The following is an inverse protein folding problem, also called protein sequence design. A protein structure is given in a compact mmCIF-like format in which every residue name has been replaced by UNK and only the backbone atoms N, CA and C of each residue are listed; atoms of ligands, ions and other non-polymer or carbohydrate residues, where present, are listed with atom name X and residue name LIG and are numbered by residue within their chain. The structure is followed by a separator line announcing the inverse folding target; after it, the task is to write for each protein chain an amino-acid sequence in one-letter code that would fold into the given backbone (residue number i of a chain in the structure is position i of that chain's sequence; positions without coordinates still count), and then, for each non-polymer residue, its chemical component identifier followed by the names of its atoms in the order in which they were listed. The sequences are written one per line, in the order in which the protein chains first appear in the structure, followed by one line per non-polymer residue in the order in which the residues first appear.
data_IF_658871457403
#
_entry.id   IF_658871457403
#
_cell.length_a   1.000
_cell.length_b   1.000
_cell.length_c   1.000
_cell.angle_alpha   90.00
_cell.angle_beta   90.00
_cell.angle_gamma   90.00
#
_symmetry.space_group_name_H-M   'P 1'
#
loop_
_entity.id
_entity.type
_entity.pdbx_description
1 polymer ?
#
# COMPACT_ATOMS: atom_id res chain seq x y z
N UNK A 1 -19.69 -0.47 22.09
CA UNK A 1 -19.55 -0.36 21.22
C UNK A 1 -19.03 0.15 20.31
N UNK A 2 -18.07 -0.44 19.39
CA UNK A 2 -16.63 -0.27 18.48
C UNK A 2 -16.65 0.91 17.58
N UNK A 3 -16.06 1.67 17.41
CA UNK A 3 -16.01 2.88 16.39
C UNK A 3 -15.22 2.02 15.29
N UNK A 4 -16.27 2.89 14.20
CA UNK A 4 -15.90 2.18 12.81
C UNK A 4 -14.93 3.09 12.32
N UNK A 5 -13.33 2.83 12.58
CA UNK A 5 -12.37 3.32 11.68
C UNK A 5 -11.21 2.15 11.79
N UNK A 6 -10.74 1.99 10.60
CA UNK A 6 -9.16 1.35 10.71
C UNK A 6 -8.44 2.63 11.02
N UNK A 7 -7.15 2.66 12.36
CA UNK A 7 -6.21 3.32 12.33
C UNK A 7 -5.05 3.43 11.61
N UNK A 8 -4.36 2.29 11.95
CA UNK A 8 -3.40 1.76 11.58
C UNK A 8 -3.51 0.19 10.35
N UNK A 9 -2.75 0.18 9.31
CA UNK A 9 -2.64 -1.24 8.94
C UNK A 9 -1.17 -1.64 8.81
N UNK A 10 -0.60 -2.71 9.57
CA UNK A 10 0.34 -2.90 9.68
C UNK A 10 0.92 -4.60 9.02
N UNK A 11 1.86 -3.78 7.67
CA UNK A 11 2.47 -5.14 7.12
C UNK A 11 3.13 -5.76 7.58
N UNK A 12 2.98 -7.38 7.30
CA UNK A 12 4.55 -8.46 8.00
C UNK A 12 5.37 -8.09 6.59
N UNK A 13 6.81 -7.82 7.05
CA UNK A 13 7.71 -7.69 6.11
C UNK A 13 8.68 -9.20 5.95
N UNK A 14 8.93 -9.98 5.76
CA UNK A 14 10.22 -10.84 5.10
C UNK A 14 11.45 -10.44 5.42
N UNK A 15 11.68 -9.40 4.77
CA UNK A 15 12.63 -8.64 4.49
C UNK A 15 12.55 -6.69 5.01
N UNK A 16 12.48 -6.79 6.11
CA UNK A 16 11.50 -4.98 6.41
C UNK A 16 12.63 -3.93 5.74
N UNK A 17 14.01 -4.31 5.99
CA UNK A 17 14.93 -3.05 5.25
C UNK A 17 14.92 -3.26 3.84
N UNK A 18 14.72 -4.04 2.47
CA UNK A 18 14.24 -4.24 1.87
C UNK A 18 13.02 -3.53 1.39
N UNK A 19 11.74 -3.77 2.15
CA UNK A 19 10.62 -3.57 1.76
C UNK A 19 10.67 -1.97 2.10
N UNK A 20 10.97 -1.68 2.92
CA UNK A 20 11.06 -0.25 3.94
C UNK A 20 11.78 0.67 2.38
N UNK A 21 12.60 -0.07 2.08
CA UNK A 21 13.45 0.84 1.05
C UNK A 21 12.55 0.85 -0.25
N UNK A 22 11.34 -0.13 -0.72
CA UNK A 22 10.69 0.77 -1.39
C UNK A 22 9.70 1.10 -1.55
N UNK A 23 9.09 1.46 0.04
CA UNK A 23 8.11 2.53 0.08
C UNK A 23 9.28 4.23 0.06
N UNK A 24 10.28 4.10 0.79
CA UNK A 24 10.84 5.17 0.94
C UNK A 24 10.82 5.60 -0.94
N UNK A 25 11.34 4.85 -1.89
CA UNK A 25 11.15 5.22 -3.11
C UNK A 25 10.07 5.67 -4.24
N UNK A 26 9.22 5.60 -3.45
CA UNK A 26 7.77 6.06 -3.64
C UNK A 26 7.41 7.72 -3.25
N UNK A 27 8.77 8.09 -2.45
CA UNK A 27 8.57 9.24 -2.12
C UNK A 27 7.99 9.50 -0.38
N UNK A 28 7.81 8.54 -0.17
CA UNK A 28 6.86 8.49 1.72
C UNK A 28 8.03 8.41 2.64
N UNK A 29 7.86 9.49 3.19
CA UNK A 29 8.33 10.11 4.66
C UNK A 29 7.68 9.41 5.87
N UNK A 30 8.92 8.44 6.20
CA UNK A 30 8.85 8.36 7.69
C UNK A 30 8.62 8.61 9.15
N UNK A 31 7.42 8.39 9.82
CA UNK A 31 7.41 9.14 10.62
C UNK A 31 8.80 8.82 12.15
N UNK A 32 8.87 10.39 12.95
CA UNK A 32 9.45 9.85 14.34
C UNK A 32 9.26 8.58 14.83
N UNK A 33 8.13 7.78 14.77
CA UNK A 33 8.39 6.36 15.66
C UNK A 33 8.83 5.09 14.73
N UNK A 34 9.42 5.48 13.72
CA UNK A 34 10.26 4.66 13.19
C UNK A 34 11.67 4.04 14.31
N UNK A 35 11.88 2.69 13.57
CA UNK A 35 13.05 2.80 14.37
C UNK A 35 13.89 1.54 13.24
N UNK A 36 14.97 0.84 13.73
CA UNK A 36 15.21 -0.32 12.79
C UNK A 36 14.76 -1.75 12.67
N UNK A 37 13.68 -1.81 13.48
CA UNK A 37 12.70 -2.71 13.22
C UNK A 37 11.21 -2.41 13.14
N UNK A 38 10.83 -1.48 12.45
CA UNK A 38 9.95 -0.52 12.40
C UNK A 38 9.52 0.56 11.73
N UNK A 39 8.81 0.66 10.74
CA UNK A 39 8.44 1.59 9.81
C UNK A 39 7.31 1.92 9.86
N UNK A 40 7.31 3.36 9.87
CA UNK A 40 5.44 4.01 10.14
C UNK A 40 5.91 5.26 9.00
N UNK A 41 4.71 5.12 8.18
CA UNK A 41 4.63 6.05 7.29
C UNK A 41 3.26 6.44 7.38
N UNK A 42 2.85 7.82 7.18
CA UNK A 42 1.70 8.30 7.70
C UNK A 42 0.93 8.76 6.49
N UNK A 43 -0.10 8.35 6.11
CA UNK A 43 -1.08 8.30 4.68
C UNK A 43 -1.67 9.53 5.14
N UNK A 44 -2.70 9.51 4.14
CA UNK A 44 -3.87 10.59 4.18
C UNK A 44 -5.28 10.09 4.75
N UNK A 45 -4.92 8.81 5.77
CA UNK A 45 -6.31 7.90 6.02
C UNK A 45 -5.77 7.32 7.11
N UNK A 46 -5.14 6.38 7.24
CA UNK A 46 -4.58 5.51 8.02
C UNK A 46 -3.29 5.66 8.00
N UNK A 47 -2.36 5.54 9.02
CA UNK A 47 -1.22 5.11 9.27
C UNK A 47 -0.37 3.58 8.66
N UNK A 48 -0.05 3.46 7.91
CA UNK A 48 1.20 1.95 7.15
C UNK A 48 1.89 1.84 8.04
N UNK A 49 2.22 0.59 8.70
CA UNK A 49 3.53 0.33 9.03
C UNK A 49 4.05 -0.73 8.49
N UNK A 50 5.17 -1.22 8.61
CA UNK A 50 5.87 -2.19 8.47
C UNK A 50 6.71 -3.14 9.75
N UNK A 51 6.27 -4.50 9.85
CA UNK A 51 7.29 -4.78 11.27
C UNK A 51 7.52 -6.53 10.39
N UNK A 52 8.47 -7.05 11.15
CA UNK A 52 9.03 -8.25 10.88
C UNK A 52 7.62 -9.26 11.13
N UNK A 53 7.83 -9.99 9.90
CA UNK A 53 6.32 -10.80 9.94
C UNK A 53 6.90 -12.23 10.93
N UNK A 54 7.12 -11.67 11.48
CA UNK A 54 7.71 -13.19 12.68
C UNK A 54 7.62 -12.63 14.07
N UNK A 55 7.71 -10.82 14.14
CA UNK A 55 7.21 -10.78 15.43
C UNK A 55 5.64 -10.29 15.15
N UNK A 56 5.40 -10.05 14.15
CA UNK A 56 4.29 -9.32 14.18
C UNK A 56 3.34 -10.99 14.28
N UNK A 57 4.01 -12.06 13.69
CA UNK A 57 2.81 -13.46 13.99
C UNK A 57 3.15 -14.08 15.36
N UNK A 58 4.34 -13.87 16.14
CA UNK A 58 4.33 -14.29 17.74
C UNK A 58 3.78 -13.03 18.34
N UNK A 59 3.38 -11.46 18.42
CA UNK A 59 2.95 -10.78 19.29
C UNK A 59 1.28 -10.71 19.07
N UNK A 60 0.66 -11.62 17.75
CA UNK A 60 -0.39 -12.28 18.11
C UNK A 60 -0.95 -13.47 18.49
N UNK A 61 0.07 -14.64 18.61
CA UNK A 61 -0.27 -15.79 18.92
C UNK A 61 -0.61 -16.54 18.46
N UNK A 62 -0.32 -15.95 16.73
CA UNK A 62 -0.52 -17.35 15.52
C UNK A 62 0.49 -17.69 14.99
N UNK A 63 0.26 -18.96 14.33
CA UNK A 63 1.46 -19.92 13.60
C UNK A 63 2.07 -19.40 12.66
N UNK A 64 2.92 -19.14 11.89
CA UNK A 64 3.08 -18.46 10.97
C UNK A 64 4.01 -19.53 10.10
N UNK A 65 3.29 -19.49 8.58
CA UNK A 65 4.26 -20.65 7.56
C UNK A 65 4.77 -19.82 6.65
N UNK A 66 6.17 -19.85 6.82
CA UNK A 66 6.65 -19.19 5.90
C UNK A 66 6.35 -19.50 3.76
N UNK A 67 5.22 -19.00 3.42
CA UNK A 67 4.76 -18.84 2.20
C UNK A 67 5.13 -17.08 1.22
N UNK A 68 6.22 -17.07 0.64
CA UNK A 68 6.55 -15.53 0.37
C UNK A 68 5.36 -15.07 -0.95
N UNK A 69 5.37 -16.19 -1.64
CA UNK A 69 4.18 -15.93 -2.97
C UNK A 69 2.97 -15.88 -3.02
N UNK A 70 2.55 -16.70 -1.75
CA UNK A 70 0.86 -16.50 -1.69
C UNK A 70 0.30 -15.20 -1.62
N UNK A 71 -0.75 -14.70 -2.18
CA UNK A 71 -1.74 -13.44 -2.31
C UNK A 71 -2.63 -14.09 -0.80
N UNK A 72 -2.20 -12.41 -0.38
CA UNK A 72 -2.37 -12.37 1.28
C UNK A 72 -3.88 -11.92 1.41
N UNK A 73 -4.85 -12.29 0.36
CA UNK A 73 -6.07 -11.53 0.24
C UNK A 73 -6.59 -10.28 0.44
N UNK A 74 -5.63 -9.07 0.60
CA UNK A 74 -6.34 -7.89 0.58
C UNK A 74 -5.11 -7.23 -0.47
N UNK A 75 -5.76 -5.86 -0.92
CA UNK A 75 -5.29 -5.13 -1.50
C UNK A 75 -5.21 -3.89 -0.70
N UNK A 76 -4.55 -3.26 -1.08
CA UNK A 76 -4.56 -1.45 -0.89
C UNK A 76 -4.28 -0.73 -2.52
N UNK A 77 -5.09 0.42 -2.05
CA UNK A 77 -5.85 1.29 -3.34
C UNK A 77 -4.65 3.02 -3.34
N UNK A 78 -4.35 3.18 -4.45
CA UNK A 78 -3.63 4.16 -4.39
C UNK A 78 -4.68 5.57 -5.31
N UNK A 79 -5.62 6.19 -4.57
CA UNK A 79 -6.15 7.66 -5.84
C UNK A 79 -5.87 8.24 -5.99
N UNK A 80 -5.87 8.40 -7.34
CA UNK A 80 -5.36 9.70 -7.91
C UNK A 80 -6.27 10.57 -8.24
N UNK A 81 -5.75 11.95 -8.45
CA UNK A 81 -7.17 13.32 -8.87
C UNK A 81 -6.90 13.00 -10.75
N UNK A 82 -6.37 12.87 -11.47
CA UNK A 82 -6.44 12.86 -13.05
C UNK A 82 -6.12 11.04 -13.87
N UNK A 83 -6.95 10.70 -14.43
CA UNK A 83 -6.55 8.98 -15.13
C UNK A 83 -4.92 9.47 -15.68
N UNK A 84 -4.66 10.32 -16.27
CA UNK A 84 -3.35 9.88 -17.16
C UNK A 84 -2.15 10.07 -15.92
N UNK A 85 -2.10 10.36 -14.33
CA UNK A 85 -1.29 9.83 -13.21
C UNK A 85 -1.43 8.13 -13.17
N UNK A 86 -2.23 7.77 -13.50
CA UNK A 86 -2.05 6.23 -13.53
C UNK A 86 -1.15 5.97 -13.97
N UNK A 87 -1.11 6.15 -15.58
CA UNK A 87 -0.19 5.88 -16.24
C UNK A 87 1.46 6.31 -15.73
N UNK A 88 1.44 7.92 -15.66
CA UNK A 88 2.61 8.14 -14.93
C UNK A 88 3.26 7.35 -13.40
N UNK A 89 2.66 7.32 -12.94
CA UNK A 89 2.67 5.84 -11.50
C UNK A 89 3.20 4.79 -11.92
N UNK A 90 2.67 4.00 -12.27
CA UNK A 90 2.79 2.88 -12.89
C UNK A 90 4.65 2.63 -13.51
N UNK A 91 4.82 3.73 -14.47
CA UNK A 91 6.23 4.03 -14.91
C UNK A 91 7.13 4.13 -13.96
N UNK A 92 6.62 5.23 -12.45
CA UNK A 92 7.57 5.03 -11.82
C UNK A 92 7.56 4.17 -10.85
N UNK A 93 6.68 3.19 -10.65
CA UNK A 93 6.95 1.67 -9.63
C UNK A 93 7.68 0.64 -10.69
N UNK A 94 7.60 0.81 -11.81
CA UNK A 94 8.44 0.03 -12.77
C UNK A 94 9.73 0.35 -12.17
N UNK A 95 10.11 1.43 -12.21
CA UNK A 95 11.55 1.95 -12.35
C UNK A 95 12.19 1.54 -11.26
N UNK A 96 11.18 1.95 -9.98
CA UNK A 96 11.92 1.54 -8.42
C UNK A 96 11.73 0.24 -8.34
N UNK A 97 11.32 -1.13 -8.91
CA UNK A 97 11.52 -2.07 -9.01
C UNK A 97 10.30 -2.93 -8.54
N UNK A 98 8.95 -2.62 -8.52
CA UNK A 98 7.90 -2.46 -8.07
C UNK A 98 7.50 -4.01 -9.78
N UNK A 99 6.27 -4.89 -9.57
CA UNK A 99 6.22 -5.64 -9.93
C UNK A 99 5.14 -5.57 -10.32
N UNK A 100 4.60 -5.07 -12.02
CA UNK A 100 3.13 -4.50 -12.91
C UNK A 100 2.65 -5.86 -13.06
N UNK A 101 1.57 -6.25 -12.43
CA UNK A 101 0.50 -6.93 -12.46
C UNK A 101 -0.11 -7.12 -13.69
N UNK A 102 -1.21 -5.64 -13.89
CA UNK A 102 -2.14 -5.22 -14.72
C UNK A 102 -1.27 -4.10 -15.13
N UNK A 103 -0.88 -3.62 -16.37
CA UNK A 103 -0.64 -2.23 -17.32
C UNK A 103 -2.04 -1.35 -16.70
N UNK A 104 -1.83 -0.42 -16.63
CA UNK A 104 -3.08 0.67 -16.57
C UNK A 104 -4.31 0.79 -17.80
N UNK A 105 -5.84 0.43 -17.78
CA UNK A 105 -6.83 0.29 -18.83
C UNK A 105 -8.13 1.00 -17.97
N UNK A 106 -8.87 1.47 -18.98
CA UNK A 106 -10.07 1.68 -18.60
C UNK A 106 -11.34 0.61 -17.80
N UNK A 107 -11.16 1.19 -17.16
CA UNK A 107 -12.85 0.45 -16.30
C UNK A 107 -13.89 0.50 -16.75
N UNK A 108 -14.67 -0.46 -16.44
CA UNK A 108 -16.51 -0.31 -17.39
C UNK A 108 -17.12 0.95 -16.49
N UNK A 109 -16.77 0.78 -15.02
CA UNK A 109 -17.22 1.61 -14.22
C UNK A 109 -16.94 3.84 -14.64
N UNK A 110 -15.94 3.62 -15.61
CA UNK A 110 -15.96 5.37 -15.61
C UNK A 110 -14.53 5.27 -15.32
N UNK A 111 -13.83 4.43 -14.82
CA UNK A 111 -12.33 5.42 -14.12
C UNK A 111 -11.44 4.34 -14.76
N UNK A 112 -10.06 4.71 -14.64
CA UNK A 112 -8.69 3.89 -15.06
C UNK A 112 -7.67 3.01 -13.97
N UNK A 113 -7.49 2.27 -13.99
CA UNK A 113 -6.95 1.35 -13.15
C UNK A 113 -5.75 0.37 -13.28
N UNK A 114 -5.00 0.04 -12.57
CA UNK A 114 -3.67 -0.31 -12.75
C UNK A 114 -3.10 -1.53 -11.14
N UNK A 115 -2.55 -2.41 -11.27
CA UNK A 115 -2.05 -3.37 -10.06
C UNK A 115 -0.75 -3.51 -10.39
N UNK A 116 -0.10 -3.09 -8.99
CA UNK A 116 1.36 -3.98 -9.01
C UNK A 116 1.24 -4.33 -7.39
N UNK A 117 2.79 -5.51 -7.63
CA UNK A 117 3.23 -5.89 -5.94
C UNK A 117 4.19 -5.85 -5.96
N UNK A 118 4.30 -4.77 -4.64
CA UNK A 118 5.62 -5.08 -3.95
C UNK A 118 6.48 -6.18 -3.79
N UNK A 119 7.82 -6.03 -3.71
CA UNK A 119 8.82 -6.77 -3.50
C UNK A 119 8.73 -7.92 -2.70
N UNK A 120 7.59 -8.03 -1.92
CA UNK A 120 7.22 -9.00 -1.09
C UNK A 120 6.00 -9.68 -1.48
N UNK A 121 5.27 -9.54 -2.29
CA UNK A 121 3.95 -9.07 -3.17
C UNK A 121 2.64 -9.03 -2.38
N UNK A 122 2.86 -7.87 -1.62
CA UNK A 122 1.63 -7.01 -1.22
C UNK A 122 0.88 -6.30 -2.48
N UNK A 123 -0.16 -6.94 -2.61
CA UNK A 123 -0.92 -5.97 -3.78
C UNK A 123 -1.32 -4.75 -3.74
N UNK A 124 -1.01 -4.22 -4.68
CA UNK A 124 -1.72 -2.34 -4.54
C UNK A 124 -2.61 -2.49 -6.18
N UNK A 125 -3.31 -1.70 -5.68
CA UNK A 125 -3.90 -1.01 -6.89
C UNK A 125 -3.86 0.56 -7.06
N UNK A 126 -3.58 0.80 -8.31
CA UNK A 126 -3.38 2.87 -8.47
C UNK A 126 -4.73 2.95 -9.68
N UNK A 127 -5.43 4.02 -9.04
CA UNK A 127 -6.69 3.56 -9.50
C UNK A 127 -7.14 5.64 -9.38
N UNK A 128 -7.90 5.70 -10.88
CA UNK A 128 -8.99 6.88 -10.65
C UNK A 128 -10.12 7.12 -11.28
N UNK A 129 -11.04 7.59 -10.35
CA UNK A 129 -12.40 7.72 -9.85
C UNK A 129 -13.07 8.80 -10.31
N UNK A 130 -13.50 8.72 -11.40
CA UNK A 130 -14.32 10.37 -11.34
C UNK A 130 -15.16 10.67 -10.60
N UNK A 131 -15.62 10.03 -9.48
CA UNK A 131 -16.74 10.08 -8.58
C UNK A 131 -15.68 9.93 -7.12
N UNK A 132 -15.02 9.72 -6.96
CA UNK A 132 -14.19 9.97 -6.14
C UNK A 132 -14.00 11.49 -4.76
N UNK A 133 -14.15 11.72 -3.61
CA UNK A 133 -14.08 12.97 -2.88
C UNK A 133 -12.93 12.77 -2.25
N UNK A 134 -12.39 13.79 -1.95
CA UNK A 134 -10.88 13.75 -0.88
C UNK A 134 -11.31 14.76 -0.33
N UNK A 135 -10.89 14.54 1.31
CA UNK A 135 -10.54 15.97 2.21
C UNK A 135 -9.19 16.63 1.75
N UNK A 136 -9.09 17.67 2.37
CA UNK A 136 -8.27 18.49 2.14
C UNK A 136 -6.70 18.04 2.82
N UNK A 137 -6.85 16.86 3.84
CA UNK A 137 -5.56 16.20 3.16
C UNK A 137 -5.14 14.76 2.55
N UNK A 138 -6.35 14.49 1.66
CA UNK A 138 -6.36 13.79 0.78
C UNK A 138 -6.29 12.62 1.08
N UNK A 139 -7.25 12.52 1.92
CA UNK A 139 -7.89 11.30 2.00
C UNK A 139 -9.51 11.14 1.85
N UNK A 140 -9.65 9.86 0.91
CA UNK A 140 -11.17 10.26 0.16
C UNK A 140 -12.00 9.80 1.27
N UNK A 141 -13.20 10.74 1.19
CA UNK A 141 -14.44 10.47 2.07
C UNK A 141 -15.64 9.95 1.25
N UNK A 142 -15.67 9.41 -0.17
CA UNK A 142 -16.72 9.19 -0.48
C UNK A 142 -16.14 8.84 -2.42
N UNK A 143 -17.16 7.85 -2.77
CA UNK A 143 -16.77 7.61 -4.37
C UNK A 143 -18.11 7.06 -4.77
#
# INVERSE_FOLDING_TARGET
MIPQRVSLITIGAYDLPMLRAFYQKLGWEETAHSSDNYAAFTTAGVILTLFPIEELAKDAEITFTQDRNSYRAVSFAINLDEPSQVDSVIEQIREIGGTILREPSDAFWGGRTAYFADPENNLWEVVWNPSAVFDERGAMISY
#
